data_IF_454094988172
#
_entry.id   IF_454094988172
#
_cell.length_a   1.000
_cell.length_b   1.000
_cell.length_c   1.000
_cell.angle_alpha   90.00
_cell.angle_beta   90.00
_cell.angle_gamma   90.00
#
_symmetry.space_group_name_H-M   'P 1'
#
loop_
_entity.id
_entity.type
_entity.pdbx_description
1 polymer ?
#
# COMPACT_ATOMS: atom_id res chain seq x y z
N UNK A 1 -42.89 -29.45 -15.28
CA UNK A 1 -41.67 -29.75 -15.90
C UNK A 1 -41.40 -29.02 -17.55
N UNK A 2 -42.21 -28.65 -18.32
CA UNK A 2 -41.33 -27.77 -19.14
C UNK A 2 -40.98 -26.22 -18.65
N UNK A 3 -41.54 -25.94 -17.61
CA UNK A 3 -41.12 -24.32 -17.24
C UNK A 3 -39.72 -24.17 -16.55
N UNK A 4 -39.09 -25.48 -16.06
CA UNK A 4 -37.93 -25.58 -15.45
C UNK A 4 -36.93 -25.60 -16.42
N UNK A 5 -37.60 -26.47 -17.44
CA UNK A 5 -35.95 -26.80 -18.71
C UNK A 5 -36.02 -25.11 -19.29
N UNK A 6 -37.35 -24.50 -19.15
CA UNK A 6 -37.42 -23.22 -19.87
C UNK A 6 -36.20 -21.91 -19.13
N UNK A 7 -36.68 -22.12 -17.82
CA UNK A 7 -36.26 -21.08 -17.30
C UNK A 7 -34.01 -21.25 -16.97
N UNK A 8 -33.79 -22.79 -17.06
CA UNK A 8 -32.62 -23.13 -16.63
C UNK A 8 -32.27 -22.45 -18.22
N UNK A 9 -32.51 -22.58 -19.49
CA UNK A 9 -31.55 -22.35 -20.53
C UNK A 9 -31.60 -20.79 -20.52
N UNK A 10 -32.55 -20.35 -20.25
CA UNK A 10 -32.66 -18.53 -20.28
C UNK A 10 -31.19 -18.11 -19.18
N UNK A 11 -30.91 -18.79 -17.96
CA UNK A 11 -30.42 -18.24 -17.14
C UNK A 11 -28.88 -18.77 -17.60
N UNK A 12 -28.45 -19.88 -18.45
CA UNK A 12 -27.19 -20.37 -19.40
C UNK A 12 -26.80 -19.00 -20.18
N UNK A 13 -27.79 -18.25 -20.92
CA UNK A 13 -27.41 -17.34 -21.87
C UNK A 13 -27.30 -15.83 -21.29
N UNK A 14 -28.14 -15.75 -20.46
CA UNK A 14 -27.92 -14.30 -19.82
C UNK A 14 -25.96 -14.61 -18.90
N UNK A 15 -25.96 -15.38 -18.58
CA UNK A 15 -24.17 -15.76 -17.87
C UNK A 15 -23.74 -15.82 -19.13
N UNK A 16 -23.41 -16.68 -20.14
CA UNK A 16 -22.50 -16.24 -21.20
C UNK A 16 -22.72 -15.05 -22.09
N UNK A 17 -23.60 -14.28 -22.56
CA UNK A 17 -23.32 -12.62 -22.67
C UNK A 17 -22.60 -12.14 -21.60
N UNK A 18 -22.78 -11.92 -20.90
CA UNK A 18 -22.53 -11.37 -19.21
C UNK A 18 -20.80 -11.77 -19.52
N UNK A 19 -20.60 -13.31 -19.54
CA UNK A 19 -19.00 -13.36 -19.79
C UNK A 19 -18.19 -13.16 -20.94
N UNK A 20 -19.24 -13.06 -22.19
CA UNK A 20 -18.26 -12.17 -23.05
C UNK A 20 -18.45 -10.48 -22.87
N UNK A 21 -19.28 -9.95 -22.32
CA UNK A 21 -19.29 -8.57 -22.29
C UNK A 21 -17.78 -8.40 -21.15
N UNK A 22 -17.70 -8.85 -20.42
CA UNK A 22 -16.55 -8.94 -19.50
C UNK A 22 -15.00 -9.29 -20.49
N UNK A 23 -14.93 -10.30 -21.62
CA UNK A 23 -13.82 -10.26 -21.57
C UNK A 23 -14.08 -9.16 -23.27
N UNK A 24 -14.71 -8.51 -23.83
CA UNK A 24 -14.69 -7.21 -24.47
C UNK A 24 -13.99 -6.20 -23.76
N UNK A 25 -14.72 -6.40 -22.54
CA UNK A 25 -14.42 -4.86 -21.80
C UNK A 25 -12.84 -5.05 -21.35
N UNK A 26 -12.60 -6.07 -21.19
CA UNK A 26 -10.72 -6.53 -20.18
C UNK A 26 -10.09 -6.38 -21.80
N UNK A 27 -10.65 -6.84 -23.05
CA UNK A 27 -9.45 -6.92 -24.59
C UNK A 27 -9.40 -5.15 -24.39
N UNK A 28 -10.81 -4.53 -24.61
CA UNK A 28 -10.90 -3.12 -24.83
C UNK A 28 -9.61 -2.31 -23.46
N UNK A 29 -9.57 -2.96 -22.63
CA UNK A 29 -8.29 -2.00 -21.18
C UNK A 29 -7.21 -2.53 -21.94
N UNK A 30 -6.78 -3.65 -22.84
CA UNK A 30 -5.66 -3.79 -23.16
C UNK A 30 -5.01 -3.14 -24.46
N UNK A 31 -5.93 -2.64 -25.21
CA UNK A 31 -5.54 -2.75 -26.53
C UNK A 31 -5.12 -1.06 -26.47
N UNK A 32 -5.44 0.11 -25.89
CA UNK A 32 -4.97 1.43 -24.94
C UNK A 32 -3.71 0.80 -24.25
N UNK A 33 -3.28 0.34 -23.36
CA UNK A 33 -2.39 -0.21 -22.43
C UNK A 33 -0.90 -0.31 -23.15
N UNK A 34 -1.06 -1.14 -24.82
CA UNK A 34 -0.13 -1.53 -25.32
C UNK A 34 0.52 -0.03 -25.69
N UNK A 35 -0.04 0.91 -26.28
CA UNK A 35 1.04 1.94 -27.14
C UNK A 35 1.36 2.86 -25.71
N UNK A 36 0.61 3.09 -24.31
CA UNK A 36 1.29 3.41 -23.03
C UNK A 36 2.56 2.48 -22.68
N UNK A 37 2.51 1.73 -22.71
CA UNK A 37 3.39 0.93 -22.40
C UNK A 37 4.83 1.38 -23.05
N UNK A 38 4.50 1.06 -24.89
CA UNK A 38 5.57 1.53 -25.88
C UNK A 38 5.80 3.11 -25.51
N UNK A 39 4.88 3.80 -25.23
CA UNK A 39 5.25 5.34 -24.84
C UNK A 39 6.03 5.10 -23.77
N UNK A 40 5.94 5.01 -22.34
CA UNK A 40 6.41 4.71 -21.99
C UNK A 40 7.87 4.05 -21.77
N UNK A 41 7.96 3.10 -22.16
CA UNK A 41 9.28 2.59 -22.57
C UNK A 41 10.26 3.58 -23.46
N UNK A 42 9.83 4.22 -23.89
CA UNK A 42 10.54 5.05 -24.99
C UNK A 42 10.67 6.32 -24.52
N UNK A 43 10.39 6.58 -23.34
CA UNK A 43 10.51 7.93 -22.35
C UNK A 43 11.67 7.58 -21.80
N UNK A 44 11.19 6.16 -20.98
CA UNK A 44 12.40 5.58 -19.71
C UNK A 44 13.59 5.51 -20.83
N UNK A 45 14.05 5.02 -22.31
CA UNK A 45 15.00 4.64 -22.77
C UNK A 45 15.80 6.13 -23.18
N UNK A 46 14.93 7.26 -23.52
CA UNK A 46 15.36 8.69 -24.36
C UNK A 46 16.14 9.18 -23.12
N UNK A 47 15.45 9.14 -21.91
CA UNK A 47 15.95 10.50 -20.48
C UNK A 47 17.35 9.92 -20.19
N UNK A 48 18.46 10.72 -20.57
CA UNK A 48 19.20 11.02 -19.59
C UNK A 48 19.54 11.29 -17.88
N UNK A 49 18.68 11.72 -18.08
CA UNK A 49 18.30 12.21 -16.23
C UNK A 49 18.43 11.53 -15.38
N UNK A 50 17.57 10.16 -15.75
CA UNK A 50 17.48 9.30 -15.11
C UNK A 50 18.45 8.20 -14.41
N UNK A 51 18.64 8.08 -12.98
CA UNK A 51 19.77 7.55 -12.78
C UNK A 51 20.31 5.61 -13.64
N UNK A 52 20.96 5.49 -13.79
CA UNK A 52 21.22 4.20 -14.85
C UNK A 52 20.53 3.05 -13.84
N UNK A 53 20.57 2.91 -12.61
CA UNK A 53 20.08 1.72 -11.87
C UNK A 53 18.63 1.85 -11.90
N UNK A 54 17.77 3.28 -11.75
CA UNK A 54 16.63 3.36 -11.15
C UNK A 54 15.98 3.10 -13.06
N UNK A 55 16.35 3.39 -14.12
CA UNK A 55 16.17 3.20 -15.92
C UNK A 55 16.10 1.53 -16.09
N UNK A 56 17.09 1.08 -15.51
CA UNK A 56 16.91 -0.34 -15.37
C UNK A 56 15.78 -0.99 -14.27
N UNK A 57 15.43 -0.67 -13.58
CA UNK A 57 14.38 -1.19 -12.71
C UNK A 57 13.23 -0.25 -13.02
N UNK A 58 12.89 0.44 -13.38
CA UNK A 58 11.56 0.96 -14.47
C UNK A 58 11.38 0.02 -15.87
N UNK A 59 12.44 -0.38 -16.29
CA UNK A 59 12.61 -1.20 -17.51
C UNK A 59 12.01 -2.23 -17.31
N UNK A 60 12.68 -3.23 -16.57
CA UNK A 60 12.32 -4.38 -15.65
C UNK A 60 10.51 -4.37 -15.24
N UNK A 61 10.07 -3.44 -14.34
CA UNK A 61 8.84 -3.18 -14.24
C UNK A 61 7.87 -2.87 -15.61
N UNK A 62 8.01 -2.28 -16.64
CA UNK A 62 7.52 -2.61 -17.54
C UNK A 62 7.66 -3.60 -18.74
N UNK A 63 8.46 -4.57 -18.37
CA UNK A 63 8.66 -5.48 -19.07
C UNK A 63 8.02 -6.78 -17.87
N UNK A 64 7.58 -6.43 -16.94
CA UNK A 64 6.90 -7.54 -16.15
C UNK A 64 5.34 -7.02 -16.79
N UNK A 65 4.66 -6.09 -17.12
CA UNK A 65 3.43 -5.54 -17.23
C UNK A 65 3.80 -6.32 -18.57
N UNK A 66 4.06 -5.90 -19.55
CA UNK A 66 4.02 -6.57 -20.95
C UNK A 66 4.22 -8.18 -20.73
N UNK A 67 5.01 -8.93 -20.13
CA UNK A 67 4.81 -10.38 -19.83
C UNK A 67 3.25 -10.94 -19.27
N UNK A 68 2.68 -9.84 -18.48
CA UNK A 68 1.53 -10.34 -18.13
C UNK A 68 0.57 -10.15 -19.08
N UNK A 69 0.63 -8.73 -19.56
CA UNK A 69 -0.19 -8.38 -20.54
C UNK A 69 -0.10 -9.42 -21.78
N UNK A 70 0.55 -9.65 -22.73
CA UNK A 70 0.64 -10.71 -23.72
C UNK A 70 -0.04 -12.16 -24.12
N UNK A 71 0.59 -12.46 -22.82
CA UNK A 71 -0.26 -14.17 -22.59
C UNK A 71 -2.45 -13.71 -22.64
N UNK A 72 -2.70 -12.69 -21.71
CA UNK A 72 -3.88 -12.89 -21.62
C UNK A 72 -4.66 -11.82 -22.99
N UNK A 73 -3.95 -11.23 -23.57
CA UNK A 73 -4.68 -10.51 -24.79
C UNK A 73 -4.95 -12.28 -25.88
N UNK A 74 -3.31 -12.61 -25.88
CA UNK A 74 -3.63 -13.88 -26.90
C UNK A 74 -5.18 -15.32 -26.19
N UNK A 75 -4.69 -15.21 -25.20
CA UNK A 75 -6.15 -16.18 -24.38
C UNK A 75 -7.46 -15.63 -25.07
N UNK A 76 -7.52 -14.07 -24.61
CA UNK A 76 -9.05 -13.75 -25.18
C UNK A 76 -9.31 -13.63 -25.95
N UNK A 77 -8.06 -13.81 -27.32
CA UNK A 77 -8.20 -13.11 -28.58
C UNK A 77 -8.61 -14.82 -29.05
N UNK A 78 -7.83 -15.78 -28.63
CA UNK A 78 -7.78 -17.16 -28.83
C UNK A 78 -9.44 -17.71 -28.69
N UNK A 79 -9.98 -17.43 -27.16
CA UNK A 79 -11.32 -17.58 -26.47
C UNK A 79 -12.71 -17.06 -27.74
N UNK A 80 -12.36 -15.78 -28.05
CA UNK A 80 -13.59 -15.02 -28.25
C UNK A 80 -13.73 -15.57 -29.73
N UNK A 81 -12.37 -15.28 -30.25
CA UNK A 81 -12.36 -15.23 -31.95
C UNK A 81 -11.79 -16.74 -32.48
N UNK A 82 -11.45 -17.67 -31.87
CA UNK A 82 -10.98 -18.96 -32.61
C UNK A 82 -11.66 -20.44 -32.04
N UNK A 83 -11.60 -19.97 -30.63
CA UNK A 83 -12.27 -21.12 -30.02
C UNK A 83 -13.67 -21.15 -30.03
N UNK A 84 -14.46 -19.96 -30.31
CA UNK A 84 -15.53 -19.34 -29.95
C UNK A 84 -16.25 -20.28 -28.62
N UNK A 85 -14.95 -20.29 -27.36
CA UNK A 85 -15.46 -20.62 -26.12
C UNK A 85 -15.24 -19.84 -25.03
N UNK A 86 -15.86 -18.87 -24.44
CA UNK A 86 -15.29 -18.22 -23.27
C UNK A 86 -15.06 -19.13 -21.72
N UNK A 87 -15.14 -20.37 -21.76
CA UNK A 87 -15.06 -21.55 -20.63
C UNK A 87 -13.84 -22.12 -21.11
N UNK A 88 -13.21 -21.69 -22.30
CA UNK A 88 -11.85 -22.57 -22.57
C UNK A 88 -10.61 -22.12 -21.02
N UNK A 89 -10.79 -23.38 -20.42
CA UNK A 89 -9.78 -23.24 -19.03
C UNK A 89 -7.82 -23.03 -20.21
N UNK A 90 -7.31 -21.70 -19.84
CA UNK A 90 -6.10 -21.63 -20.16
C UNK A 90 -5.02 -22.63 -20.05
N UNK A 91 -4.19 -22.93 -20.71
CA UNK A 91 -3.36 -23.37 -20.98
C UNK A 91 -2.10 -23.26 -19.21
N UNK A 92 -1.84 -24.66 -18.72
CA UNK A 92 -0.76 -24.27 -17.75
C UNK A 92 0.15 -23.32 -17.95
N UNK A 93 1.02 -22.98 -18.84
CA UNK A 93 1.61 -22.33 -19.43
C UNK A 93 0.82 -20.60 -19.22
N UNK A 94 0.24 -20.38 -19.60
CA UNK A 94 -0.19 -18.83 -19.97
C UNK A 94 -0.64 -18.89 -18.27
N UNK A 95 -1.36 -19.53 -17.57
CA UNK A 95 -1.48 -19.10 -16.17
C UNK A 95 -0.32 -19.17 -15.52
N UNK A 96 0.64 -20.10 -15.38
CA UNK A 96 1.82 -19.50 -14.67
C UNK A 96 2.82 -18.48 -15.36
N UNK A 97 3.08 -18.35 -16.73
CA UNK A 97 3.49 -16.96 -17.18
C UNK A 97 2.90 -15.50 -16.76
N UNK A 98 1.97 -15.48 -16.56
CA UNK A 98 0.81 -14.49 -16.04
C UNK A 98 0.88 -14.08 -14.46
N UNK A 99 1.06 -15.16 -13.58
CA UNK A 99 1.41 -15.49 -12.24
C UNK A 99 2.98 -15.05 -12.29
N UNK A 100 3.62 -15.13 -12.74
CA UNK A 100 5.32 -14.88 -13.00
C UNK A 100 5.43 -13.80 -13.02
N UNK A 101 4.76 -13.11 -14.39
CA UNK A 101 4.74 -11.35 -14.16
C UNK A 101 4.38 -10.83 -13.37
N UNK A 102 3.30 -10.68 -12.91
CA UNK A 102 2.92 -10.48 -11.74
C UNK A 102 3.83 -10.18 -10.57
N UNK A 103 4.05 -11.63 -10.28
CA UNK A 103 5.36 -11.32 -9.01
C UNK A 103 6.35 -10.27 -9.30
N UNK A 104 6.46 -10.61 -10.81
CA UNK A 104 7.94 -10.05 -11.13
C UNK A 104 7.81 -8.18 -11.01
N UNK A 105 6.63 -8.16 -11.45
CA UNK A 105 6.13 -6.53 -11.52
C UNK A 105 6.05 -6.05 -10.02
N UNK A 106 5.85 -6.90 -9.65
CA UNK A 106 5.37 -6.63 -7.73
C UNK A 106 6.46 -6.10 -7.35
N UNK A 107 7.76 -7.33 -7.20
CA UNK A 107 8.70 -6.87 -6.74
C UNK A 107 9.73 -6.13 -7.59
N UNK A 108 9.68 -5.49 -8.80
CA UNK A 108 10.36 -4.11 -9.25
C UNK A 108 9.83 -3.32 -8.55
N UNK A 109 8.57 -3.29 -8.52
CA UNK A 109 7.86 -1.97 -7.60
C UNK A 109 8.43 -2.11 -6.08
N UNK A 110 8.62 -3.03 -5.35
CA UNK A 110 9.42 -2.87 -4.19
C UNK A 110 10.65 -2.35 -4.13
N UNK A 111 11.75 -2.85 -5.31
CA UNK A 111 13.04 -2.58 -5.61
C UNK A 111 13.05 -1.02 -5.84
N UNK A 112 12.28 -0.25 -6.10
CA UNK A 112 12.28 0.65 -6.62
C UNK A 112 12.15 1.88 -5.66
N UNK A 113 11.48 1.25 -4.53
CA UNK A 113 10.85 2.07 -3.56
C UNK A 113 12.06 2.18 -2.07
N UNK A 114 12.79 0.65 -2.83
CA UNK A 114 14.10 0.54 -1.64
C UNK A 114 15.31 1.05 -2.21
N UNK A 115 15.70 1.47 -3.47
CA UNK A 115 16.45 2.21 -4.07
C UNK A 115 15.96 3.59 -3.90
N UNK A 116 15.03 4.14 -4.08
CA UNK A 116 15.06 5.61 -3.46
C UNK A 116 15.10 5.91 -2.54
N UNK A 117 14.82 4.73 -0.79
CA UNK A 117 14.85 4.89 0.38
C UNK A 117 16.20 4.88 0.24
N UNK A 118 17.27 4.25 0.04
CA UNK A 118 18.97 4.34 -0.43
C UNK A 118 19.20 5.89 -1.15
N UNK A 119 19.15 5.95 -2.23
CA UNK A 119 19.15 7.51 -2.53
C UNK A 119 18.77 8.20 -1.74
N UNK A 120 17.83 8.41 -1.03
CA UNK A 120 17.45 9.67 0.06
C UNK A 120 18.63 9.51 1.11
N UNK A 121 18.63 8.34 1.51
CA UNK A 121 19.69 8.20 3.13
C UNK A 121 21.15 8.61 2.68
N UNK A 122 21.61 8.14 1.68
CA UNK A 122 22.88 8.02 0.70
C UNK A 122 23.25 8.73 -0.11
N UNK A 123 22.59 9.90 -0.65
CA UNK A 123 23.10 11.15 -1.20
C UNK A 123 24.36 11.07 -1.83
N UNK A 124 25.30 11.59 -1.16
CA UNK A 124 26.41 11.11 -1.42
C UNK A 124 27.19 10.35 -1.99
N UNK A 125 26.82 9.26 -1.78
CA UNK A 125 28.19 7.74 -1.93
C UNK A 125 27.00 7.17 -2.91
N UNK A 126 25.62 7.45 -3.11
CA UNK A 126 24.91 6.59 -4.02
C UNK A 126 25.43 6.79 -5.71
N UNK A 127 25.60 8.17 -5.91
CA UNK A 127 25.86 8.66 -7.29
C UNK A 127 27.59 8.44 -7.57
N UNK A 128 28.15 8.05 -6.16
CA UNK A 128 29.36 7.18 -6.81
C UNK A 128 29.32 5.67 -7.29
N UNK A 129 28.21 4.96 -6.70
CA UNK A 129 28.19 3.77 -7.07
C UNK A 129 27.10 3.44 -7.49
N UNK A 130 27.53 3.60 -9.00
CA UNK A 130 26.49 3.19 -10.44
C UNK A 130 26.66 1.87 -10.67
N UNK A 131 26.26 0.91 -9.97
CA UNK A 131 26.77 -0.46 -10.35
C UNK A 131 25.22 -1.48 -10.78
N UNK A 132 25.66 -2.09 -11.74
CA UNK A 132 25.21 -3.35 -12.52
C UNK A 132 24.43 -4.06 -11.55
N UNK A 133 25.52 -4.49 -10.36
CA UNK A 133 25.39 -5.24 -9.65
C UNK A 133 24.44 -5.06 -8.62
N UNK A 134 23.43 -4.07 -8.24
CA UNK A 134 22.61 -4.15 -7.95
C UNK A 134 21.42 -4.69 -8.66
N UNK A 135 21.58 -4.90 -10.23
CA UNK A 135 19.95 -4.78 -10.63
C UNK A 135 20.13 -6.21 -10.94
N UNK A 136 21.28 -7.22 -10.94
CA UNK A 136 21.78 -8.50 -11.22
C UNK A 136 21.17 -9.03 -9.88
N UNK A 137 22.09 -8.33 -9.00
CA UNK A 137 21.32 -9.30 -7.39
C UNK A 137 19.64 -9.53 -7.37
N UNK A 138 18.75 -8.34 -7.33
CA UNK A 138 17.90 -8.02 -7.85
C UNK A 138 16.83 -9.18 -8.63
N UNK A 139 17.56 -9.17 -9.89
CA UNK A 139 17.01 -10.77 -10.65
C UNK A 139 17.25 -11.35 -10.05
N UNK A 140 18.32 -11.76 -9.70
CA UNK A 140 18.51 -13.08 -9.17
C UNK A 140 17.82 -13.49 -7.89
N UNK A 141 17.25 -12.76 -6.88
CA UNK A 141 16.78 -12.89 -5.84
C UNK A 141 15.21 -13.34 -6.47
N UNK A 142 15.00 -12.09 -7.32
CA UNK A 142 13.30 -12.29 -8.34
C UNK A 142 13.14 -13.61 -8.90
N UNK A 143 14.47 -14.38 -9.24
CA UNK A 143 13.85 -15.14 -9.85
C UNK A 143 14.08 -16.43 -9.21
N UNK A 144 15.02 -16.28 -8.06
CA UNK A 144 15.14 -17.77 -6.54
C UNK A 144 13.35 -17.60 -6.06
N UNK A 145 12.62 -16.19 -5.93
CA UNK A 145 11.09 -16.21 -5.45
C UNK A 145 10.48 -17.06 -6.05
N UNK A 146 10.44 -16.61 -8.07
CA UNK A 146 9.54 -17.24 -8.85
C UNK A 146 9.63 -18.67 -8.89
N UNK A 147 11.07 -19.24 -8.93
CA UNK A 147 11.27 -20.32 -9.08
C UNK A 147 10.95 -21.75 -7.31
N UNK A 148 10.47 -21.29 -6.45
CA UNK A 148 10.18 -22.09 -5.02
C UNK A 148 8.98 -21.48 -4.77
N UNK A 149 7.57 -22.18 -5.12
CA UNK A 149 6.24 -22.39 -4.94
C UNK A 149 5.58 -22.41 -3.59
N UNK A 150 6.73 -22.68 -2.53
CA UNK A 150 6.05 -22.78 -1.26
C UNK A 150 6.20 -21.45 -0.86
N UNK A 151 7.69 -20.64 -1.24
CA UNK A 151 8.06 -19.51 -0.85
C UNK A 151 6.74 -18.36 -1.58
N UNK A 152 6.31 -18.35 -2.69
CA UNK A 152 5.31 -17.13 -3.22
C UNK A 152 4.28 -17.41 -2.16
N UNK A 153 3.99 -18.37 -1.33
CA UNK A 153 2.73 -17.99 -0.26
C UNK A 153 3.03 -17.18 0.55
N UNK A 154 3.82 -17.58 1.54
CA UNK A 154 4.52 -16.43 2.13
C UNK A 154 5.38 -15.42 1.63
N UNK A 155 5.63 -14.90 0.53
CA UNK A 155 5.92 -13.89 -0.04
C UNK A 155 4.89 -13.07 -0.63
N UNK A 156 3.27 -13.62 -1.02
CA UNK A 156 2.66 -13.07 -1.22
C UNK A 156 1.66 -12.00 0.21
N UNK A 157 2.34 -12.86 1.84
CA UNK A 157 1.31 -12.26 2.66
C UNK A 157 2.56 -11.06 2.90
N UNK A 158 3.67 -11.23 3.16
CA UNK A 158 5.06 -10.68 3.07
C UNK A 158 4.94 -9.22 2.50
N UNK A 159 4.67 -9.71 0.78
CA UNK A 159 4.35 -8.34 0.13
C UNK A 159 3.04 -7.14 0.23
N UNK A 160 2.16 -7.92 0.63
CA UNK A 160 0.97 -7.57 1.07
C UNK A 160 0.85 -6.44 2.14
N UNK A 161 1.48 -6.95 3.41
CA UNK A 161 1.95 -6.45 4.28
C UNK A 161 2.86 -5.12 3.79
N UNK A 162 3.91 -5.27 3.50
CA UNK A 162 4.87 -4.40 2.52
C UNK A 162 4.01 -3.18 2.21
N UNK A 163 3.62 -3.48 1.18
CA UNK A 163 2.32 -2.42 0.45
C UNK A 163 1.38 -2.03 0.85
N UNK A 164 0.92 -2.56 1.80
CA UNK A 164 0.18 -1.60 3.46
C UNK A 164 1.16 -1.03 3.95
N UNK A 165 2.64 -1.34 4.51
CA UNK A 165 3.39 -0.16 5.03
C UNK A 165 3.64 1.10 4.51
N UNK A 166 4.07 0.61 2.67
CA UNK A 166 4.48 1.51 2.02
C UNK A 166 3.62 2.80 1.38
N UNK A 167 2.54 2.40 1.43
CA UNK A 167 1.25 2.73 1.17
C UNK A 167 0.36 3.95 2.49
N UNK A 168 1.45 3.22 3.71
CA UNK A 168 1.03 4.42 5.06
C UNK A 168 2.48 5.38 5.29
N UNK A 169 3.81 4.71 5.08
CA UNK A 169 4.86 5.19 5.34
C UNK A 169 5.11 6.64 4.58
N UNK A 170 4.58 6.26 3.43
CA UNK A 170 4.89 7.32 2.00
C UNK A 170 4.29 8.61 2.04
N UNK A 171 3.35 8.27 2.57
CA UNK A 171 2.10 9.50 2.91
C UNK A 171 3.06 10.48 4.07
N UNK A 172 2.79 9.50 5.15
CA UNK A 172 3.56 9.89 6.72
C UNK A 172 4.55 10.40 6.33
N UNK A 173 5.93 9.99 5.63
CA UNK A 173 7.07 10.81 5.60
C UNK A 173 7.02 11.98 4.30
N UNK A 174 6.07 12.07 3.33
CA UNK A 174 5.87 13.41 2.62
C UNK A 174 5.41 14.71 3.96
N UNK A 175 4.49 14.06 4.39
CA UNK A 175 4.02 14.66 5.45
C UNK A 175 4.74 15.59 6.72
N UNK A 176 5.92 14.47 7.39
CA UNK A 176 6.95 14.82 8.08
C UNK A 176 8.15 15.95 7.54
N UNK A 177 8.31 15.42 5.93
CA UNK A 177 9.66 15.93 5.49
C UNK A 177 9.14 16.89 4.73
N UNK A 178 8.22 17.05 3.96
CA UNK A 178 7.85 18.42 3.22
C UNK A 178 7.05 19.57 4.33
N UNK A 179 8.35 20.65 3.99
CA UNK A 179 7.95 22.02 4.92
C UNK A 179 6.27 22.19 4.77
N UNK A 180 5.87 22.78 3.53
CA UNK A 180 4.21 22.80 3.27
C UNK A 180 3.70 22.51 3.91
N UNK A 181 4.02 20.88 3.39
CA UNK A 181 2.80 19.60 4.04
C UNK A 181 2.64 19.78 5.29
N UNK A 182 3.88 19.79 6.17
CA UNK A 182 4.23 20.04 8.00
C UNK A 182 3.67 20.58 8.48
N UNK A 183 3.39 22.19 7.84
CA UNK A 183 3.09 23.16 8.58
C UNK A 183 1.24 23.27 8.66
N UNK A 184 1.03 22.91 7.44
CA UNK A 184 -0.77 22.82 6.92
C UNK A 184 -1.43 21.28 7.87
N UNK A 185 -0.57 20.27 8.10
CA UNK A 185 -1.26 19.16 8.79
C UNK A 185 -0.88 19.60 10.24
N UNK A 186 -0.29 20.41 10.40
CA UNK A 186 0.16 21.28 12.26
C UNK A 186 -0.98 21.63 12.18
N UNK A 187 -1.44 22.72 11.64
CA UNK A 187 -2.65 23.60 11.94
C UNK A 187 -4.04 22.78 11.44
N UNK A 188 -4.17 21.75 10.94
CA UNK A 188 -5.57 20.92 10.88
C UNK A 188 -5.53 20.03 12.06
N UNK A 189 -4.33 19.77 12.60
CA UNK A 189 -4.19 18.85 13.89
C UNK A 189 -4.27 19.50 15.22
N UNK A 190 -4.05 21.23 15.12
CA UNK A 190 -4.43 21.67 16.44
C UNK A 190 -6.11 22.31 15.99
N UNK A 191 -6.78 22.38 14.78
CA UNK A 191 -8.02 22.82 14.84
C UNK A 191 -9.10 21.43 15.48
N UNK A 192 -8.90 20.03 15.26
CA UNK A 192 -8.91 18.79 15.83
C UNK A 192 -9.39 19.13 16.95
N UNK A 193 -7.85 18.68 17.93
CA UNK A 193 -7.51 18.78 18.94
C UNK A 193 -8.55 20.28 19.65
N UNK A 194 -9.06 21.42 18.71
CA UNK A 194 -9.79 22.60 19.46
C UNK A 194 -10.81 21.59 19.43
N UNK A 195 -11.52 21.33 18.29
CA UNK A 195 -12.61 20.74 18.55
C UNK A 195 -13.28 19.64 19.49
N UNK A 196 -12.01 18.77 19.51
CA UNK A 196 -12.63 17.37 20.20
C UNK A 196 -12.22 18.00 21.82
N UNK A 197 -11.54 18.90 22.39
CA UNK A 197 -11.14 19.51 23.55
C UNK A 197 -12.61 20.25 23.98
N UNK A 198 -13.58 21.08 23.07
CA UNK A 198 -14.53 22.23 23.58
C UNK A 198 -15.66 20.28 23.13
N UNK A 199 -15.71 19.65 22.74
CA UNK A 199 -16.44 17.96 22.72
C UNK A 199 -16.40 17.40 24.40
N UNK A 200 -15.25 17.91 25.09
CA UNK A 200 -15.06 16.93 26.61
C UNK A 200 -16.31 18.28 27.34
N UNK A 201 -17.45 17.35 27.73
CA UNK A 201 -18.60 18.10 28.58
C UNK A 201 -18.35 18.37 29.48
N UNK A 202 -18.39 19.86 29.79
CA UNK A 202 -18.83 20.57 30.55
C UNK A 202 -19.40 19.88 31.63
N UNK A 203 -18.34 19.52 32.91
CA UNK A 203 -18.69 18.42 33.91
C UNK A 203 -20.64 19.10 34.09
N UNK A 204 -21.89 18.60 34.04
CA UNK A 204 -23.05 19.08 34.96
C UNK A 204 -22.31 19.38 35.95
N UNK A 205 -22.75 19.81 36.83
CA UNK A 205 -22.85 20.21 38.26
C UNK A 205 -23.55 19.60 39.23
N UNK A 206 -22.92 18.57 39.34
CA UNK A 206 -23.35 17.37 40.53
C UNK A 206 -22.74 17.82 41.53
N UNK A 207 -23.86 18.93 42.26
CA UNK A 207 -23.75 19.16 43.44
C UNK A 207 -22.53 18.31 44.15
N UNK A 208 -21.66 19.12 44.44
CA UNK A 208 -20.67 18.30 45.28
C UNK A 208 -20.83 17.86 46.18
N UNK A 209 -20.59 16.33 46.67
CA UNK A 209 -21.07 15.83 48.14
C UNK A 209 -20.39 16.97 49.09
N UNK A 210 -20.97 17.29 50.04
CA UNK A 210 -20.49 17.94 51.24
C UNK A 210 -19.92 17.03 52.35
N UNK A 211 -19.47 17.45 52.46
CA UNK A 211 -18.76 16.39 54.24
C UNK A 211 -19.97 16.80 55.25
N UNK A 212 -19.74 16.09 56.24
CA UNK A 212 -20.22 16.03 57.85
C UNK A 212 -20.69 17.76 57.98
N UNK A 213 -19.39 18.28 57.50
CA UNK A 213 -19.37 20.41 58.38
C UNK A 213 -19.83 20.82 57.37
N UNK A 214 -20.35 20.36 56.41
CA UNK A 214 -20.94 21.53 54.81
C UNK A 214 -19.71 21.80 53.82
N UNK A 215 -18.79 21.33 53.85
CA UNK A 215 -17.21 21.92 53.00
C UNK A 215 -17.64 21.10 51.94
N UNK A 216 -17.40 21.44 50.58
CA UNK A 216 -17.16 20.53 49.42
C UNK A 216 -15.73 19.65 49.76
N UNK A 217 -16.35 18.40 49.48
CA UNK A 217 -14.99 17.08 49.52
C UNK A 217 -13.62 17.51 48.82
N UNK A 218 -14.15 18.15 47.29
CA UNK A 218 -12.75 18.60 46.82
C UNK A 218 -11.73 19.42 47.34
N UNK A 219 -12.52 20.58 48.32
CA UNK A 219 -11.53 21.02 49.40
C UNK A 219 -10.59 20.69 50.12
N UNK A 220 -11.12 19.52 50.72
CA UNK A 220 -10.79 18.19 51.70
C UNK A 220 -9.62 17.58 51.10
N UNK A 221 -9.63 17.20 49.54
CA UNK A 221 -8.86 16.27 49.01
C UNK A 221 -7.45 17.33 48.27
N UNK A 222 -7.84 18.65 47.88
CA UNK A 222 -6.66 19.82 47.92
C UNK A 222 -5.80 20.03 49.10
N UNK A 223 -6.83 20.02 50.25
CA UNK A 223 -5.66 20.41 51.30
C UNK A 223 -5.14 18.81 51.90
N UNK A 224 -5.23 18.15 51.61
CA UNK A 224 -4.80 16.80 51.75
C UNK A 224 -3.21 16.51 50.88
N UNK A 225 -3.58 16.90 49.86
CA UNK A 225 -2.59 17.21 48.84
C UNK A 225 -1.71 17.81 48.95
N UNK A 226 -1.98 19.04 49.49
CA UNK A 226 -0.88 20.35 49.52
C UNK A 226 -0.13 19.62 51.17
N UNK A 227 -1.09 19.02 51.80
CA UNK A 227 -0.59 18.46 53.41
C UNK A 227 0.97 17.29 52.94
N UNK A 228 0.60 16.43 51.86
CA UNK A 228 1.24 15.75 51.17
C UNK A 228 2.52 16.33 51.00
N UNK A 229 2.39 17.13 50.13
CA UNK A 229 3.15 17.93 49.17
C UNK A 229 4.37 18.86 49.92
N UNK A 230 3.87 19.27 51.09
CA UNK A 230 4.80 19.77 51.89
C UNK A 230 5.58 18.76 52.89
N UNK A 231 4.87 17.56 53.35
CA UNK A 231 5.19 16.30 53.80
C UNK A 231 6.37 15.55 52.97
N UNK A 232 6.38 15.31 51.86
CA UNK A 232 7.65 15.29 51.20
C UNK A 232 8.58 16.22 50.71
N UNK A 233 8.32 17.41 51.05
CA UNK A 233 9.33 18.66 50.83
C UNK A 233 10.24 18.24 51.98
N UNK A 234 9.51 18.34 52.84
CA UNK A 234 10.28 17.93 54.26
C UNK A 234 11.50 16.56 54.72
N UNK A 235 10.33 15.45 54.23
CA UNK A 235 11.05 14.25 53.75
C UNK A 235 12.11 14.16 52.81
N UNK A 236 12.60 15.27 51.80
CA UNK A 236 13.19 15.37 50.96
C UNK A 236 14.45 16.02 51.52
N UNK A 237 14.07 16.94 52.09
CA UNK A 237 14.97 18.35 53.28
C UNK A 237 15.80 17.12 54.21
N UNK A 238 14.99 16.44 55.00
CA UNK A 238 15.86 15.72 55.94
C UNK A 238 16.60 13.91 54.88
N UNK A 239 16.59 13.88 53.93
CA UNK A 239 17.55 12.83 53.34
C UNK A 239 18.45 13.01 52.47
N UNK A 240 18.35 14.65 52.40
CA UNK A 240 19.44 15.35 51.58
C UNK A 240 20.75 16.31 52.71
N UNK A 241 21.55 15.40 53.02
CA UNK A 241 22.79 15.53 53.57
C UNK A 241 24.20 14.53 53.38
#
# INVERSE_FOLDING_TARGET
>A
MAEASSNCTQINDTAISVAYSMAFLELGTFIPTIPILAFCSSIVFKTSILHRNLKGILLAQLFGIMMNLWPRVFLLVDQIFVAKNIFLVPSNFITCSSTAAIIFSNMAGHVLIVERICATIYVNTYEKYSSWVFTIVWLLITFGIITNVESMTMFYQVLFLAHAFNDLALPVAMLCYHPLLNRKAKASLAIIKKLFKTSAVSPQETAQPLDTDGRPISERIQQENQDKEAYFKQLASAWGD
#
